data_IF_812165600823
#
_entry.id   IF_812165600823
#
_cell.length_a   1.000
_cell.length_b   1.000
_cell.length_c   1.000
_cell.angle_alpha   90.00
_cell.angle_beta   90.00
_cell.angle_gamma   90.00
#
_symmetry.space_group_name_H-M   'P 1'
#
loop_
_entity.id
_entity.type
_entity.pdbx_description
1 polymer ?
#
# COMPACT_ATOMS: atom_id res chain seq x y z
N UNK A 1 19.01 -15.19 11.69
CA UNK A 1 18.16 -14.68 9.82
C UNK A 1 18.44 -13.38 10.23
N UNK A 2 18.87 -12.09 9.23
CA UNK A 2 19.29 -10.85 9.58
C UNK A 2 17.84 -10.57 8.93
N UNK A 3 17.15 -9.63 9.38
CA UNK A 3 15.68 -9.13 8.35
C UNK A 3 16.25 -8.22 7.44
N UNK A 4 15.47 -8.11 6.31
CA UNK A 4 15.50 -7.73 5.19
C UNK A 4 15.79 -5.93 5.69
N UNK A 5 17.39 -5.27 4.82
CA UNK A 5 17.49 -3.98 5.10
C UNK A 5 16.51 -3.35 3.98
N UNK A 6 15.71 -2.55 4.53
CA UNK A 6 14.50 -1.29 3.94
C UNK A 6 15.70 0.19 3.61
N UNK A 7 15.50 0.14 2.51
CA UNK A 7 16.70 1.10 1.79
C UNK A 7 15.58 2.60 1.64
N UNK A 8 14.32 2.44 1.39
CA UNK A 8 13.18 3.26 0.88
C UNK A 8 11.82 3.55 1.63
N UNK A 9 12.33 3.71 3.57
CA UNK A 9 11.30 3.42 4.54
C UNK A 9 9.70 4.11 3.86
N UNK A 10 8.58 3.19 3.98
CA UNK A 10 7.53 3.83 3.63
C UNK A 10 6.77 5.04 4.85
N UNK A 11 6.17 5.76 4.16
CA UNK A 11 5.05 6.80 5.18
C UNK A 11 3.61 5.93 5.52
N UNK A 12 3.44 5.07 6.60
CA UNK A 12 2.83 4.58 6.69
C UNK A 12 1.49 5.65 7.20
N UNK A 13 0.19 5.77 6.77
CA UNK A 13 -1.15 6.74 6.64
C UNK A 13 -2.32 5.57 7.00
N UNK A 14 -3.10 6.72 7.75
CA UNK A 14 -4.59 5.97 7.76
C UNK A 14 -5.74 6.64 7.33
N UNK A 15 -6.62 6.00 6.36
CA UNK A 15 -7.61 7.31 5.92
C UNK A 15 -9.25 6.27 6.40
N UNK A 16 -10.21 7.18 6.47
CA UNK A 16 -10.83 6.47 6.79
C UNK A 16 -11.90 6.37 5.49
N UNK A 17 -12.47 5.34 5.41
CA UNK A 17 -13.14 5.25 3.91
C UNK A 17 -14.35 4.31 4.26
N UNK A 18 -15.35 4.61 4.19
CA UNK A 18 -16.85 3.91 4.31
C UNK A 18 -16.82 2.93 5.55
N UNK A 19 -16.59 3.64 6.50
CA UNK A 19 -16.65 3.01 8.11
C UNK A 19 -15.33 1.97 8.37
N UNK A 20 -14.19 2.11 7.25
CA UNK A 20 -12.78 1.12 7.39
C UNK A 20 -12.30 2.47 7.69
N UNK A 21 -11.03 1.97 8.60
CA UNK A 21 -9.69 2.13 8.77
C UNK A 21 -8.71 1.86 7.98
N UNK A 22 -8.63 2.18 6.43
CA UNK A 22 -7.88 1.94 5.77
C UNK A 22 -6.22 2.08 6.25
N UNK A 23 -5.27 1.15 5.89
CA UNK A 23 -4.00 1.59 6.25
C UNK A 23 -2.84 1.26 4.79
N UNK A 24 -2.46 2.87 4.71
CA UNK A 24 -1.63 3.05 3.27
C UNK A 24 -0.26 3.16 3.64
N UNK A 25 0.61 2.59 2.59
CA UNK A 25 2.00 2.53 2.60
C UNK A 25 2.23 3.59 1.50
N UNK A 26 2.88 4.36 1.90
CA UNK A 26 3.16 5.45 0.68
C UNK A 26 4.44 5.83 0.51
N UNK A 27 4.86 6.30 -0.61
CA UNK A 27 6.79 6.44 -1.15
C UNK A 27 6.15 7.91 -2.13
N UNK A 28 7.53 8.36 -2.54
CA UNK A 28 7.94 9.70 -3.49
C UNK A 28 7.22 10.36 -2.84
N UNK A 29 7.04 11.29 -4.04
CA UNK A 29 6.28 13.13 -3.58
C UNK A 29 4.79 13.04 -3.63
N UNK A 30 4.04 13.77 -2.60
CA UNK A 30 2.82 13.17 -2.64
C UNK A 30 2.10 14.63 -3.55
N UNK A 31 2.97 15.66 -3.82
CA UNK A 31 2.75 16.38 -4.33
C UNK A 31 3.25 16.05 -6.02
N UNK A 32 3.55 15.34 -6.68
CA UNK A 32 4.02 14.88 -8.31
C UNK A 32 3.36 15.06 -9.08
N UNK A 33 3.55 16.26 -10.39
CA UNK A 33 2.35 16.39 -11.33
C UNK A 33 1.98 14.98 -12.12
N UNK A 34 2.62 13.71 -11.76
CA UNK A 34 2.53 12.81 -12.20
C UNK A 34 1.70 11.84 -11.34
N UNK A 35 0.90 11.07 -12.86
CA UNK A 35 -0.04 9.98 -12.14
C UNK A 35 0.46 9.26 -11.36
N UNK A 36 -0.15 8.69 -9.92
CA UNK A 36 0.68 7.51 -9.09
C UNK A 36 0.61 6.59 -9.45
N UNK A 37 1.29 5.72 -8.64
CA UNK A 37 1.49 4.07 -8.95
C UNK A 37 0.89 3.71 -7.88
N UNK A 38 -0.49 2.60 -8.12
CA UNK A 38 -0.89 2.39 -6.98
C UNK A 38 -0.64 0.74 -6.95
N UNK A 39 -0.37 0.03 -5.89
CA UNK A 39 0.27 -1.30 -5.82
C UNK A 39 -0.64 -2.15 -4.95
N UNK A 40 -1.52 -3.02 -5.47
CA UNK A 40 -2.76 -3.54 -4.84
C UNK A 40 -2.15 -5.38 -4.78
N UNK A 41 -2.31 -5.57 -3.72
CA UNK A 41 -1.91 -6.90 -3.19
C UNK A 41 -2.66 -8.02 -3.25
N UNK A 42 -2.48 -8.90 -3.45
CA UNK A 42 -3.32 -10.26 -4.03
C UNK A 42 -3.53 -11.00 -2.39
N UNK A 43 -4.24 -12.14 -2.61
CA UNK A 43 -4.33 -13.24 -1.70
C UNK A 43 -3.36 -13.20 -0.73
N UNK A 44 -3.19 -13.74 0.51
CA UNK A 44 -1.96 -13.64 1.35
C UNK A 44 -0.94 -12.97 1.38
N UNK A 45 -1.02 -11.48 1.08
CA UNK A 45 0.17 -10.77 0.94
C UNK A 45 -0.80 -9.43 1.24
N UNK A 46 -0.01 -8.45 1.65
CA UNK A 46 -0.57 -7.03 2.11
C UNK A 46 0.61 -6.36 1.73
N UNK A 47 0.30 -4.64 1.73
CA UNK A 47 1.08 -3.02 0.90
C UNK A 47 2.54 -3.48 1.58
N UNK A 48 3.19 -4.11 3.05
CA UNK A 48 4.37 -4.21 2.88
C UNK A 48 5.11 -5.16 2.18
N UNK A 49 4.73 -6.30 2.00
CA UNK A 49 5.45 -7.07 0.41
C UNK A 49 5.29 -6.54 -0.58
N UNK A 50 5.64 -4.91 -1.28
CA UNK A 50 6.06 -3.89 -2.26
C UNK A 50 7.25 -3.70 -1.50
N UNK A 51 7.46 -3.83 -0.44
CA UNK A 51 8.90 -2.97 -0.02
C UNK A 51 10.31 -3.09 -0.89
N UNK A 52 10.91 -4.26 -1.17
CA UNK A 52 11.89 -4.65 -1.55
C UNK A 52 11.48 -4.27 -3.18
N UNK A 53 9.68 -4.21 -4.03
CA UNK A 53 9.63 -4.06 -5.11
C UNK A 53 10.15 -2.31 -4.81
N UNK A 54 9.90 -1.74 -4.71
CA UNK A 54 9.86 -0.39 -4.51
C UNK A 54 11.21 0.06 -3.92
N UNK A 55 12.14 -0.77 -3.66
CA UNK A 55 13.53 -0.53 -3.23
C UNK A 55 14.57 -0.73 -4.34
N UNK A 56 13.76 -1.41 -5.57
CA UNK A 56 13.98 -1.55 -6.50
C UNK A 56 14.42 -0.67 -7.79
N UNK A 57 13.03 0.44 -7.53
CA UNK A 57 12.93 1.01 -8.80
C UNK A 57 14.35 2.44 -8.81
N UNK A 58 14.21 2.65 -9.99
CA UNK A 58 15.38 4.08 -9.78
C UNK A 58 14.87 5.14 -8.77
N UNK A 59 16.28 5.94 -8.35
CA UNK A 59 15.86 7.14 -7.80
C UNK A 59 15.33 8.07 -8.61
N UNK A 60 15.60 8.32 -10.07
CA UNK A 60 14.33 9.02 -10.71
C UNK A 60 12.83 8.87 -10.90
N UNK A 61 12.46 7.54 -10.71
CA UNK A 61 11.32 7.23 -10.91
C UNK A 61 10.44 7.63 -9.75
N UNK A 62 11.26 7.05 -8.71
CA UNK A 62 10.33 7.30 -7.33
C UNK A 62 10.31 9.21 -6.97
N UNK A 63 11.45 9.88 -7.55
CA UNK A 63 11.64 11.28 -7.10
C UNK A 63 10.53 11.68 -7.71
N UNK A 64 9.84 11.35 -9.11
CA UNK A 64 8.85 11.45 -9.75
C UNK A 64 7.59 11.71 -9.47
N UNK A 65 7.74 10.32 -8.89
CA UNK A 65 6.12 9.62 -9.19
C UNK A 65 5.87 9.18 -7.45
N UNK A 66 4.45 9.56 -6.94
CA UNK A 66 4.00 9.27 -5.29
C UNK A 66 3.53 7.47 -5.78
N UNK A 67 4.08 6.56 -4.76
CA UNK A 67 3.71 5.18 -4.85
C UNK A 67 2.92 4.85 -3.71
N UNK A 68 1.41 4.56 -3.36
CA UNK A 68 0.66 4.22 -2.92
C UNK A 68 0.45 2.70 -3.08
N UNK A 69 0.54 2.09 -1.66
CA UNK A 69 0.33 0.71 -1.33
C UNK A 69 -1.02 0.79 -0.37
N UNK A 70 -1.92 -0.20 -0.62
CA UNK A 70 -2.90 0.11 0.89
C UNK A 70 -3.31 -1.38 0.98
N UNK A 71 -3.57 -1.67 2.57
CA UNK A 71 -3.82 -2.67 2.43
C UNK A 71 -5.80 -2.87 2.27
N UNK A 72 -5.75 -4.45 1.38
CA UNK A 72 -7.27 -4.57 1.43
C UNK A 72 -8.03 -4.59 2.63
N UNK A 73 -9.65 -4.59 2.97
CA UNK A 73 -10.53 -5.03 3.69
C UNK A 73 -10.11 -6.07 4.09
N UNK A 74 -10.13 -6.08 5.57
CA UNK A 74 -9.22 -7.34 6.40
C UNK A 74 -8.03 -8.07 6.27
N UNK A 75 -6.80 -6.81 5.34
CA UNK A 75 -5.52 -7.53 5.37
C UNK A 75 -4.96 -6.50 6.25
N UNK A 76 -3.86 -6.93 6.76
CA UNK A 76 -2.66 -6.27 7.07
C UNK A 76 -2.89 -5.26 8.45
N UNK A 77 -3.07 -3.86 7.90
CA UNK A 77 -3.26 -3.15 9.54
C UNK A 77 -5.10 -2.26 9.23
N UNK A 78 -5.39 -2.33 8.02
CA UNK A 78 -6.60 -2.16 7.78
C UNK A 78 -7.62 -2.92 8.51
N UNK A 79 -8.71 -2.11 9.97
CA UNK A 79 -9.85 -2.37 9.94
C UNK A 79 -11.25 -2.13 10.05
N UNK A 80 -12.11 -2.39 10.57
CA UNK A 80 -13.22 -2.12 9.95
C UNK A 80 -14.34 -2.70 10.84
N UNK A 81 -15.56 -2.58 10.81
CA UNK A 81 -16.56 -3.51 11.14
C UNK A 81 -16.01 -5.11 10.64
N UNK A 82 -16.69 -6.03 11.66
CA UNK A 82 -17.31 -7.37 11.13
C UNK A 82 -18.26 -7.80 10.41
N UNK A 83 -16.87 -8.70 9.33
CA UNK A 83 -18.62 -8.86 7.91
C UNK A 83 -18.30 -10.56 7.78
N UNK A 84 -19.39 -10.96 7.74
CA UNK A 84 -19.60 -12.70 7.02
C UNK A 84 -18.75 -12.76 5.69
N UNK A 85 -18.98 -12.13 4.83
CA UNK A 85 -18.26 -12.04 3.19
C UNK A 85 -17.46 -11.42 2.56
N UNK A 86 -17.10 -11.25 1.31
CA UNK A 86 -16.60 -10.55 0.69
C UNK A 86 -17.41 -10.30 -0.48
N UNK A 87 -18.28 -9.22 -0.77
CA UNK A 87 -18.76 -9.29 -2.56
C UNK A 87 -17.77 -9.07 -3.38
N UNK A 88 -17.68 -9.63 -4.39
CA UNK A 88 -17.30 -9.54 -5.64
C UNK A 88 -18.46 -9.06 -6.77
N UNK A 89 -18.91 -8.19 -7.05
CA UNK A 89 -19.99 -8.13 -7.48
C UNK A 89 -19.91 -8.54 -8.91
N UNK A 90 -19.89 -9.16 -9.73
CA UNK A 90 -19.52 -9.78 -11.54
C UNK A 90 -18.82 -10.64 -11.27
N UNK A 91 -18.18 -11.62 -10.13
CA UNK A 91 -17.38 -12.73 -10.38
C UNK A 91 -18.38 -14.17 -10.28
#
# INVERSE_FOLDING_TARGET
MTPYPVARPARSTFLPIRFHRYHVLEWGRADSPNPPLVLTHGWMDIGASYQFLVDAFSAEFLADRRVIAPDWRGFGQTTGPACDHYAFPDY
#
